data_IF_427207392391
#
_entry.id   IF_427207392391
#
_cell.length_a   1.000
_cell.length_b   1.000
_cell.length_c   1.000
_cell.angle_alpha   90.00
_cell.angle_beta   90.00
_cell.angle_gamma   90.00
#
_symmetry.space_group_name_H-M   'P 1'
#
loop_
_entity.id
_entity.type
_entity.pdbx_description
1 polymer ?
#
# COMPACT_ATOMS: atom_id res chain seq x y z
N UNK A 1 10.25 7.12 22.06
CA UNK A 1 11.05 6.91 21.17
C UNK A 1 9.93 6.17 19.27
N UNK A 2 10.73 6.03 18.71
CA UNK A 2 10.36 5.05 17.45
C UNK A 2 10.70 4.09 17.64
N UNK A 3 9.89 2.91 17.00
CA UNK A 3 10.83 1.55 16.65
C UNK A 3 12.06 1.77 15.98
N UNK A 4 12.63 0.10 15.90
CA UNK A 4 13.70 0.69 15.25
C UNK A 4 13.08 0.43 13.58
N UNK A 5 12.42 -0.35 12.90
CA UNK A 5 11.61 -0.55 11.65
C UNK A 5 11.44 0.68 11.57
N UNK A 6 10.52 1.50 12.46
CA UNK A 6 9.98 3.26 11.87
C UNK A 6 11.00 4.04 12.18
N UNK A 7 12.34 3.57 12.11
CA UNK A 7 13.47 4.80 12.14
C UNK A 7 13.75 4.87 11.26
N UNK A 8 14.28 3.06 10.46
CA UNK A 8 14.87 3.09 8.79
C UNK A 8 13.77 3.19 7.90
N UNK A 9 12.71 3.09 8.20
CA UNK A 9 11.56 2.60 7.16
C UNK A 9 11.05 3.88 6.77
N UNK A 10 10.15 4.82 7.82
CA UNK A 10 9.44 5.79 7.54
C UNK A 10 9.79 7.20 6.59
N UNK A 11 9.00 7.69 5.91
CA UNK A 11 9.15 8.62 4.76
C UNK A 11 10.13 9.73 5.41
N UNK A 12 9.91 10.20 6.84
CA UNK A 12 10.18 11.62 7.59
C UNK A 12 11.84 10.78 7.64
N UNK A 13 12.71 9.70 7.91
CA UNK A 13 13.32 9.39 8.69
C UNK A 13 14.88 9.69 8.94
N UNK A 14 14.92 10.94 8.20
CA UNK A 14 16.39 11.84 8.09
C UNK A 14 15.89 13.22 8.78
N UNK A 15 14.39 13.32 9.01
CA UNK A 15 13.70 14.62 10.20
C UNK A 15 13.60 14.18 11.34
N UNK A 16 13.92 15.25 12.41
CA UNK A 16 13.83 15.01 13.36
C UNK A 16 12.62 15.06 14.07
N UNK A 17 11.19 15.23 13.75
CA UNK A 17 10.21 15.62 13.85
C UNK A 17 9.09 14.42 12.97
N UNK A 18 7.90 14.18 13.58
CA UNK A 18 6.95 13.67 13.06
C UNK A 18 6.14 14.28 12.25
N UNK A 19 5.32 14.45 11.33
CA UNK A 19 4.47 14.89 10.38
C UNK A 19 2.88 13.80 10.13
N UNK A 20 2.05 14.01 9.74
CA UNK A 20 1.01 13.63 9.59
C UNK A 20 1.13 12.42 8.49
N UNK A 21 2.31 12.08 7.71
CA UNK A 21 2.58 11.58 6.83
C UNK A 21 3.23 10.37 7.37
N UNK A 22 3.93 10.38 8.76
CA UNK A 22 4.66 9.69 9.23
C UNK A 22 3.27 8.56 10.10
N UNK A 23 2.65 9.24 10.34
CA UNK A 23 1.13 8.44 11.29
C UNK A 23 0.59 7.89 10.22
N UNK A 24 0.00 8.13 8.84
CA UNK A 24 -0.43 7.43 7.74
C UNK A 24 0.28 6.61 7.20
N UNK A 25 1.93 6.62 7.26
CA UNK A 25 2.45 5.82 6.47
C UNK A 25 2.61 4.28 7.91
N UNK A 26 2.90 4.48 9.17
CA UNK A 26 2.84 3.90 10.05
C UNK A 26 1.43 3.04 9.72
N UNK A 27 0.08 3.39 9.86
CA UNK A 27 -0.99 3.14 9.73
C UNK A 27 -1.41 2.10 8.80
N UNK A 28 -0.68 2.59 7.28
CA UNK A 28 -0.66 2.23 5.96
C UNK A 28 0.32 0.45 6.17
N UNK A 29 1.22 0.49 6.67
CA UNK A 29 1.99 -0.13 7.05
C UNK A 29 1.92 -1.59 7.98
N UNK A 30 1.21 -1.33 8.40
CA UNK A 30 0.30 -2.18 9.46
C UNK A 30 -0.65 -3.09 8.36
N UNK A 31 -1.43 -2.43 8.04
CA UNK A 31 -2.21 -2.74 7.39
C UNK A 31 -2.24 -3.51 5.94
N UNK A 32 -1.01 -2.75 5.35
CA UNK A 32 -0.67 -3.71 4.18
C UNK A 32 -0.08 -5.10 4.44
N UNK A 33 0.78 -5.16 5.84
CA UNK A 33 1.14 -6.39 6.54
C UNK A 33 -0.07 -7.46 7.00
N UNK A 34 -0.96 -6.59 8.03
CA UNK A 34 -2.19 -7.64 8.55
C UNK A 34 -2.89 -8.25 7.22
N UNK A 35 -2.98 -7.54 6.14
CA UNK A 35 -3.83 -7.65 4.85
C UNK A 35 -3.03 -8.95 3.89
N UNK A 36 -1.71 -8.64 3.94
CA UNK A 36 -0.72 -10.11 3.22
C UNK A 36 -0.84 -10.58 3.85
N UNK A 37 -0.59 -11.00 5.53
CA UNK A 37 -0.96 -12.25 6.07
C UNK A 37 -2.22 -12.75 6.43
N UNK A 38 -3.12 -12.09 5.93
CA UNK A 38 -4.91 -12.31 6.28
C UNK A 38 -4.89 -12.96 4.68
N UNK A 39 -4.19 -13.20 3.65
CA UNK A 39 -4.52 -13.15 2.06
C UNK A 39 -3.58 -14.53 2.20
N UNK A 40 -2.59 -14.37 2.74
CA UNK A 40 -1.56 -16.10 2.61
C UNK A 40 -2.08 -16.53 3.40
N UNK A 41 -3.01 -16.58 4.71
CA UNK A 41 -3.62 -17.76 5.64
C UNK A 41 -4.92 -18.00 5.17
N UNK A 42 -5.55 -17.75 3.82
CA UNK A 42 -7.21 -17.48 3.10
C UNK A 42 -7.83 -16.75 4.29
N UNK A 43 -7.62 -16.03 5.51
CA UNK A 43 -8.45 -15.46 6.25
C UNK A 43 -9.54 -14.35 5.73
N UNK A 44 -8.68 -14.00 4.15
CA UNK A 44 -9.22 -12.62 3.52
C UNK A 44 -8.89 -12.96 1.83
N UNK A 45 -10.20 -13.03 0.84
CA UNK A 45 -10.24 -13.19 -0.21
C UNK A 45 -10.91 -11.96 -0.99
N UNK A 46 -9.63 -10.99 -2.18
CA UNK A 46 -10.36 -10.26 -2.53
C UNK A 46 -11.21 -10.40 -3.33
N UNK A 47 -11.99 -9.23 -3.75
CA UNK A 47 -12.97 -9.21 -5.06
C UNK A 47 -12.20 -9.96 -6.03
N UNK A 48 -12.78 -10.12 -7.25
CA UNK A 48 -12.11 -10.72 -8.61
C UNK A 48 -11.08 -8.97 -9.15
N UNK A 49 -11.72 -7.94 -8.91
CA UNK A 49 -11.75 -6.20 -9.20
C UNK A 49 -10.50 -6.11 -8.28
N UNK A 50 -10.38 -5.96 -7.01
CA UNK A 50 -9.30 -5.70 -6.06
C UNK A 50 -8.30 -6.55 -6.38
N UNK A 51 -8.46 -7.36 -6.48
CA UNK A 51 -7.53 -8.28 -7.58
C UNK A 51 -7.01 -8.11 -8.61
N UNK A 52 -7.68 -7.71 -9.44
CA UNK A 52 -7.38 -6.87 -10.82
C UNK A 52 -6.05 -5.60 -10.80
N UNK A 53 -7.19 -5.11 -9.93
CA UNK A 53 -6.30 -3.90 -9.31
C UNK A 53 -5.02 -3.66 -8.50
N UNK A 54 -5.01 -4.92 -7.82
CA UNK A 54 -3.53 -5.06 -7.56
C UNK A 54 -2.57 -5.53 -8.27
N UNK A 55 -2.59 -6.09 -9.27
CA UNK A 55 -2.09 -6.51 -10.34
C UNK A 55 -1.87 -5.47 -11.27
N UNK A 56 -2.47 -4.54 -11.76
CA UNK A 56 -2.50 -3.51 -12.40
C UNK A 56 -1.46 -2.66 -11.22
N UNK A 57 -1.63 -2.19 -10.28
CA UNK A 57 -1.53 -1.56 -9.40
C UNK A 57 0.93 -1.61 -8.93
N UNK A 58 0.74 -3.51 -9.21
CA UNK A 58 2.05 -3.98 -9.15
C UNK A 58 3.17 -3.86 -9.98
N UNK A 59 2.75 -3.51 -11.67
CA UNK A 59 3.20 -3.52 -12.21
C UNK A 59 3.61 -2.00 -12.63
N UNK A 60 2.57 -1.34 -12.14
CA UNK A 60 2.86 0.71 -12.59
C UNK A 60 3.86 1.26 -12.01
N UNK A 61 4.36 2.30 -12.75
CA UNK A 61 5.07 3.17 -12.09
C UNK A 61 4.28 4.01 -11.17
N UNK A 62 4.63 3.84 -9.61
CA UNK A 62 3.62 4.84 -9.01
C UNK A 62 3.96 6.54 -9.28
N UNK A 63 3.28 7.17 -9.72
CA UNK A 63 3.36 8.50 -9.32
C UNK A 63 2.03 8.93 -8.53
N UNK A 64 2.12 10.02 -7.59
CA UNK A 64 0.93 10.68 -7.17
C UNK A 64 -0.33 10.92 -8.24
N UNK A 65 -0.50 11.54 -9.08
CA UNK A 65 -1.28 11.65 -10.20
C UNK A 65 -1.67 10.47 -10.91
N UNK A 66 -1.00 9.46 -10.89
CA UNK A 66 -1.47 8.02 -11.43
C UNK A 66 -2.03 7.45 -10.22
N UNK A 67 -1.73 7.05 -9.14
CA UNK A 67 -2.09 6.74 -7.75
C UNK A 67 -3.56 7.36 -7.72
N UNK A 68 -3.43 9.03 -7.58
CA UNK A 68 -4.77 9.35 -7.52
C UNK A 68 -5.80 9.31 -8.70
N UNK A 69 -5.56 9.41 -9.51
CA UNK A 69 -6.94 9.00 -10.84
C UNK A 69 -6.94 7.08 -10.41
N UNK A 70 -6.00 6.46 -10.33
CA UNK A 70 -6.94 4.84 -9.82
C UNK A 70 -7.34 4.72 -8.89
N UNK A 71 -7.77 5.62 -7.84
CA UNK A 71 -8.41 5.70 -6.35
C UNK A 71 -9.69 6.83 -6.91
N UNK A 72 -10.00 7.21 -7.78
CA UNK A 72 -11.05 7.80 -8.06
C UNK A 72 -12.04 6.34 -9.45
N UNK A 73 -11.53 5.94 -9.43
CA UNK A 73 -12.42 4.54 -9.79
C UNK A 73 -13.58 4.31 -9.13
N UNK A 74 -14.53 4.54 -10.15
CA UNK A 74 -16.20 4.76 -10.39
C UNK A 74 -16.56 3.34 -9.06
N UNK A 75 -15.72 2.07 -9.41
CA UNK A 75 -16.26 0.85 -9.30
C UNK A 75 -16.81 0.75 -7.73
N UNK A 76 -17.89 0.11 -7.13
CA UNK A 76 -18.04 -0.34 -6.07
C UNK A 76 -17.59 -1.12 -5.16
N UNK A 77 -16.79 -2.03 -5.85
CA UNK A 77 -16.19 -3.28 -4.96
C UNK A 77 -14.86 -2.46 -4.82
N UNK A 78 -14.28 -1.84 -5.48
CA UNK A 78 -13.18 -1.59 -5.11
C UNK A 78 -13.16 -0.55 -3.89
N UNK A 79 -14.14 0.27 -4.13
CA UNK A 79 -14.17 0.87 -2.67
C UNK A 79 -15.00 0.63 -1.52
N UNK A 80 -15.54 -0.24 -1.42
CA UNK A 80 -15.82 -1.49 -0.32
C UNK A 80 -14.89 -2.36 -0.28
N UNK A 81 -13.73 -2.73 -0.99
CA UNK A 81 -12.54 -3.10 -0.71
C UNK A 81 -11.78 -3.01 0.32
N UNK A 82 -10.83 -3.76 0.62
CA UNK A 82 -9.82 -3.11 1.89
C UNK A 82 -8.58 -2.48 1.20
N UNK A 83 -8.00 -3.61 0.21
CA UNK A 83 -6.81 -2.45 -0.75
C UNK A 83 -7.15 -1.27 -0.55
N UNK A 84 -7.96 -0.45 -0.96
CA UNK A 84 -8.23 1.05 -1.20
C UNK A 84 -7.84 1.24 -0.08
N UNK A 85 -8.07 1.09 1.23
CA UNK A 85 -8.25 1.96 2.23
C UNK A 85 -6.24 2.05 2.80
N UNK A 86 -5.42 0.84 2.30
CA UNK A 86 -4.42 0.82 2.06
C UNK A 86 -3.76 1.27 1.24
N UNK A 87 -4.50 1.59 -0.09
CA UNK A 87 -3.94 2.55 -1.05
C UNK A 87 -3.76 3.79 -1.14
N UNK A 88 -5.10 4.19 0.00
CA UNK A 88 -5.50 5.52 -0.53
C UNK A 88 -4.81 6.24 0.41
N UNK A 89 -3.62 6.13 1.13
CA UNK A 89 -2.43 7.17 2.07
C UNK A 89 -1.03 7.41 0.56
N UNK A 90 -0.95 6.83 -0.05
CA UNK A 90 -0.06 6.57 -0.93
C UNK A 90 0.27 7.34 -2.03
N UNK A 91 -0.45 8.54 -2.36
CA UNK A 91 -0.31 9.22 -3.23
C UNK A 91 0.21 10.87 -2.08
N UNK A 92 -0.35 11.03 -0.75
CA UNK A 92 0.67 12.02 -0.06
C UNK A 92 1.94 11.04 0.32
N UNK A 93 1.94 10.35 0.40
CA UNK A 93 3.35 9.43 0.58
C UNK A 93 4.44 9.78 -0.08
N UNK A 94 3.84 9.70 -1.46
CA UNK A 94 4.86 9.78 -2.73
C UNK A 94 5.34 11.47 -2.55
N UNK A 95 4.37 12.40 -2.25
CA UNK A 95 5.05 13.66 -2.54
C UNK A 95 6.09 13.89 -1.49
N UNK A 96 6.24 13.30 -0.40
CA UNK A 96 7.22 13.56 0.08
C UNK A 96 8.74 12.64 0.02
N UNK A 97 8.33 11.63 -0.81
CA UNK A 97 9.58 10.00 -0.97
C UNK A 97 10.22 10.29 -2.31
N UNK A 98 10.95 9.83 -2.80
CA UNK A 98 11.19 9.35 -4.03
C UNK A 98 10.52 8.14 -4.43
N UNK A 99 10.77 7.80 -5.50
CA UNK A 99 10.17 6.66 -6.14
C UNK A 99 11.10 5.92 -5.62
N UNK A 100 11.00 4.47 -5.25
CA UNK A 100 11.19 3.21 -4.31
C UNK A 100 11.89 3.89 -3.25
N UNK A 101 11.23 4.49 -2.45
CA UNK A 101 11.61 4.75 -1.03
C UNK A 101 11.27 3.83 -0.11
N UNK A 102 11.83 3.04 0.68
CA UNK A 102 11.30 1.97 1.88
C UNK A 102 10.33 2.14 2.09
N UNK A 103 9.71 3.47 2.59
CA UNK A 103 8.64 3.86 2.89
C UNK A 103 7.48 2.86 2.40
N UNK A 104 7.57 2.64 0.64
CA UNK A 104 7.12 1.77 -0.11
C UNK A 104 6.92 0.69 0.12
N UNK A 105 7.92 -0.06 0.91
CA UNK A 105 8.02 -1.37 0.92
C UNK A 105 6.92 -2.17 1.29
N UNK A 106 6.03 -1.93 2.19
CA UNK A 106 4.93 -2.72 2.63
C UNK A 106 3.72 -2.12 1.65
N UNK A 107 3.41 -1.70 0.92
CA UNK A 107 2.17 -1.86 -0.11
C UNK A 107 2.57 -2.73 -1.40
N UNK A 108 4.27 -2.21 -1.46
CA UNK A 108 4.81 -3.24 -2.61
C UNK A 108 4.86 -4.98 -2.01
N UNK A 109 5.29 -5.36 -0.96
CA UNK A 109 4.89 -6.41 -0.72
C UNK A 109 3.27 -7.11 -0.81
N UNK A 110 2.51 -6.13 -0.32
CA UNK A 110 1.14 -6.79 -0.24
C UNK A 110 0.97 -7.21 -2.00
N UNK A 111 1.00 -6.16 -2.95
CA UNK A 111 0.64 -5.80 -3.87
C UNK A 111 1.37 -7.06 -4.73
N UNK A 112 2.59 -7.47 -4.53
CA UNK A 112 3.35 -8.72 -5.16
C UNK A 112 2.78 -9.72 -4.74
N UNK A 113 2.38 -9.79 -3.33
CA UNK A 113 1.88 -11.04 -2.71
C UNK A 113 0.32 -11.27 -3.14
N UNK A 114 -0.44 -10.92 -3.63
CA UNK A 114 -1.53 -10.57 -4.60
C UNK A 114 -1.48 -10.67 -6.03
N UNK A 115 -0.56 -10.72 -6.64
CA UNK A 115 0.11 -10.87 -8.00
C UNK A 115 0.23 -12.09 -8.57
N UNK A 116 1.12 -12.48 -7.01
CA UNK A 116 1.99 -13.60 -7.54
C UNK A 116 1.53 -14.91 -7.52
N UNK A 117 0.02 -15.14 -6.34
CA UNK A 117 -0.77 -16.13 -5.27
C UNK A 117 -1.84 -16.40 -6.84
N UNK A 118 -2.50 -15.92 -7.86
CA UNK A 118 -3.52 -15.84 -8.65
C UNK A 118 -2.94 -16.97 -9.85
N UNK A 119 -2.04 -18.12 -9.90
CA UNK A 119 -2.17 -18.54 -10.26
C UNK A 119 -2.21 -20.66 -10.00
N UNK A 120 -2.96 -20.42 -9.23
CA UNK A 120 -3.51 -21.59 -8.69
C UNK A 120 -5.31 -21.17 -9.11
N UNK A 121 -5.43 -21.97 -10.42
CA UNK A 121 -7.09 -22.07 -10.86
C UNK A 121 -7.18 -23.74 -10.42
#
# INVERSE_FOLDING_TARGET
MLCAPCQEDRPGRRRAQLIDEDFAWQTMSCQAHDLADAYTAGRWLPYEDEHRWARGLARAYWTRTALEAALRDPNPYLRAGRLVRVVEPLPGILAIVPHGDRSLRPVQALLDTLATRSTRS
#
